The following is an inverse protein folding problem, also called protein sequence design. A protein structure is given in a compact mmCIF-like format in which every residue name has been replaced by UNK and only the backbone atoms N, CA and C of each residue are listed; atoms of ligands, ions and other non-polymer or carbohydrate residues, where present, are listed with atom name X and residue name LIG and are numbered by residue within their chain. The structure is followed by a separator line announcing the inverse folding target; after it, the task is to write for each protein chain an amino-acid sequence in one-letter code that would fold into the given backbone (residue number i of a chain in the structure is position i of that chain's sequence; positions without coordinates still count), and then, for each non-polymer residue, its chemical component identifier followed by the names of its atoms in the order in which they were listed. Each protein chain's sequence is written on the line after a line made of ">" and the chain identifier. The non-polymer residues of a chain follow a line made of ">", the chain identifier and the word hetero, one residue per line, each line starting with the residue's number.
data_IF_113092381969
#
_entry.id   IF_113092381969
#
_cell.length_a   1.000
_cell.length_b   1.000
_cell.length_c   1.000
_cell.angle_alpha   90.00
_cell.angle_beta   90.00
_cell.angle_gamma   90.00
#
_symmetry.space_group_name_H-M   'P 1'
#
loop_
_entity.id
_entity.type
_entity.pdbx_description
1 polymer ?
#
# COMPACT_ATOMS: atom_id res chain seq x y z
N UNK A 1 29.44 -25.20 3.39
CA UNK A 1 29.89 -23.59 3.17
C UNK A 1 28.07 -23.74 2.37
N UNK A 2 27.07 -23.16 2.90
CA UNK A 2 25.75 -22.96 2.39
C UNK A 2 25.85 -21.56 2.10
N UNK A 3 25.26 -21.62 1.02
CA UNK A 3 25.31 -20.49 0.40
C UNK A 3 23.64 -19.82 0.97
N UNK A 4 24.17 -18.40 1.78
CA UNK A 4 22.76 -17.50 1.99
C UNK A 4 22.37 -17.05 0.93
N UNK A 5 21.28 -17.16 0.19
CA UNK A 5 20.46 -16.34 -0.91
C UNK A 5 20.53 -14.97 -0.80
N UNK A 6 20.40 -14.00 -0.02
CA UNK A 6 20.14 -12.87 0.52
C UNK A 6 18.92 -12.46 -0.73
N UNK A 7 17.93 -12.91 -0.44
CA UNK A 7 17.04 -12.05 -1.33
C UNK A 7 16.57 -11.11 -0.55
N UNK A 8 17.32 -10.01 -2.46
CA UNK A 8 16.35 -8.28 -2.32
C UNK A 8 15.18 -8.34 -1.83
N UNK A 9 14.63 -7.27 -1.05
CA UNK A 9 13.23 -7.29 -0.78
C UNK A 9 12.70 -6.72 -1.84
N UNK A 10 12.51 -6.22 -3.11
CA UNK A 10 11.90 -5.79 -4.08
C UNK A 10 12.06 -6.43 -5.51
N UNK A 11 11.76 -7.81 -5.32
CA UNK A 11 11.42 -8.49 -5.95
C UNK A 11 9.73 -8.89 -6.08
N UNK A 12 9.35 -7.59 -6.86
CA UNK A 12 8.05 -7.97 -7.55
C UNK A 12 7.54 -8.86 -8.36
N UNK A 13 6.42 -9.56 -7.95
CA UNK A 13 6.61 -11.16 -9.00
C UNK A 13 6.11 -10.91 -10.23
N UNK A 14 6.66 -11.24 -11.19
CA UNK A 14 6.67 -11.15 -12.32
C UNK A 14 5.18 -11.02 -12.75
N UNK A 15 4.81 -9.94 -13.18
CA UNK A 15 3.45 -9.37 -13.88
C UNK A 15 2.91 -10.45 -14.69
N UNK A 16 1.69 -11.20 -14.59
CA UNK A 16 1.33 -12.14 -15.60
C UNK A 16 0.51 -11.19 -16.67
N UNK A 17 0.24 -11.73 -18.08
CA UNK A 17 -0.08 -11.21 -19.40
C UNK A 17 -1.78 -10.67 -18.80
N UNK A 18 -2.30 -11.22 -18.28
CA UNK A 18 -3.39 -11.23 -17.95
C UNK A 18 -3.57 -9.67 -17.03
N UNK A 19 -2.57 -9.77 -15.41
CA UNK A 19 -2.51 -8.46 -15.04
C UNK A 19 -2.08 -7.31 -15.59
N UNK A 20 -1.65 -7.55 -16.44
CA UNK A 20 -0.72 -6.59 -17.55
C UNK A 20 -2.32 -5.62 -18.42
N UNK A 21 -2.90 -6.34 -18.66
CA UNK A 21 -4.26 -6.19 -19.69
C UNK A 21 -5.53 -5.56 -19.01
N UNK A 22 -5.24 -6.59 -17.21
CA UNK A 22 -6.14 -5.96 -16.68
C UNK A 22 -5.87 -4.27 -15.71
N UNK A 23 -4.39 -4.37 -15.99
CA UNK A 23 -3.87 -2.45 -15.51
C UNK A 23 -3.83 -1.79 -16.83
N UNK A 24 -3.53 -2.40 -17.97
CA UNK A 24 -4.11 -1.27 -18.96
C UNK A 24 -5.60 -0.68 -19.24
N UNK A 25 -6.54 -1.89 -18.85
CA UNK A 25 -7.83 -1.61 -19.32
C UNK A 25 -8.23 -0.24 -18.03
N UNK A 26 -8.25 -0.79 -16.86
CA UNK A 26 -8.95 -0.73 -15.83
C UNK A 26 -7.83 0.28 -14.84
N UNK A 27 -6.56 0.43 -15.30
CA UNK A 27 -5.48 1.23 -14.29
C UNK A 27 -5.02 0.38 -13.18
N UNK A 28 -3.92 0.82 -12.69
CA UNK A 28 -3.32 0.23 -11.40
C UNK A 28 -3.79 0.01 -10.01
N UNK A 29 -3.87 -1.55 -9.97
CA UNK A 29 -4.40 -1.81 -8.65
C UNK A 29 -3.80 -1.17 -7.63
N UNK A 30 -4.30 -0.47 -6.48
CA UNK A 30 -3.96 -0.04 -5.40
C UNK A 30 -4.54 -0.57 -4.18
N UNK A 31 -4.12 -0.29 -2.88
CA UNK A 31 -4.86 -0.51 -1.55
C UNK A 31 -4.92 0.07 -0.98
N UNK A 32 -5.93 0.80 0.47
CA UNK A 32 -6.06 1.52 1.47
C UNK A 32 -6.69 1.10 2.14
N UNK A 33 -6.44 1.65 3.66
CA UNK A 33 -6.68 1.01 5.24
C UNK A 33 -7.83 1.29 5.94
N UNK A 34 -9.12 0.96 6.01
CA UNK A 34 -9.89 2.19 6.25
C UNK A 34 -9.79 1.74 8.34
N UNK A 35 -9.97 2.91 8.71
CA UNK A 35 -9.86 2.72 10.03
C UNK A 35 -10.68 3.95 11.12
N UNK A 36 -10.82 3.15 12.22
CA UNK A 36 -11.69 4.51 12.92
C UNK A 36 -10.34 4.75 14.26
N UNK A 37 -10.60 6.19 14.49
CA UNK A 37 -10.04 6.87 15.92
C UNK A 37 -10.61 6.32 16.61
N UNK A 38 -9.95 5.69 18.04
CA UNK A 38 -10.71 4.84 19.23
C UNK A 38 -10.91 6.28 19.91
N UNK A 39 -12.26 6.46 20.53
CA UNK A 39 -12.42 7.62 21.55
C UNK A 39 -12.92 8.90 20.53
N UNK A 40 -13.40 8.57 19.17
CA UNK A 40 -13.98 9.11 18.37
C UNK A 40 -15.11 8.23 17.58
N UNK A 41 -15.94 9.18 17.04
CA UNK A 41 -16.38 8.84 15.73
C UNK A 41 -16.29 8.76 14.56
N UNK A 42 -15.24 9.18 14.15
CA UNK A 42 -14.44 8.89 12.73
C UNK A 42 -14.21 7.76 12.19
N UNK A 43 -14.55 7.72 11.24
CA UNK A 43 -14.27 6.53 10.51
C UNK A 43 -13.64 7.13 9.05
N UNK A 44 -12.46 6.83 8.51
CA UNK A 44 -11.65 7.41 7.56
C UNK A 44 -10.56 6.64 7.14
N UNK A 45 -10.21 6.98 5.94
CA UNK A 45 -9.32 6.17 4.72
C UNK A 45 -7.59 6.44 5.84
N UNK A 46 -7.05 5.54 6.01
CA UNK A 46 -5.34 6.05 6.17
C UNK A 46 -4.66 7.04 5.22
N UNK A 47 -3.84 7.77 5.84
CA UNK A 47 -3.01 8.51 4.70
C UNK A 47 -2.18 7.80 4.20
N UNK A 48 -1.95 7.00 3.98
CA UNK A 48 -0.92 5.93 2.67
C UNK A 48 -2.07 5.23 1.91
N UNK A 49 -0.85 5.43 0.57
CA UNK A 49 -1.60 4.49 -0.49
C UNK A 49 -0.60 3.32 -0.65
N UNK A 50 -1.04 2.33 -0.53
CA UNK A 50 -0.36 0.30 -0.72
C UNK A 50 -0.17 -0.25 -2.55
N UNK A 51 0.67 0.31 -2.98
CA UNK A 51 1.19 -0.36 -4.30
C UNK A 51 0.54 -2.19 -4.38
N UNK A 52 0.44 -2.81 -3.11
CA UNK A 52 0.39 -4.13 -2.95
C UNK A 52 -0.85 -4.37 -1.51
N UNK A 53 -1.07 -5.83 -1.75
CA UNK A 53 -1.85 -5.90 -0.25
C UNK A 53 -1.15 -6.25 1.00
N UNK A 54 0.18 -6.94 0.69
CA UNK A 54 1.07 -7.56 1.28
C UNK A 54 1.53 -6.15 2.45
N UNK A 55 1.43 -5.08 1.83
CA UNK A 55 2.10 -4.01 2.51
C UNK A 55 1.08 -3.21 3.28
N UNK A 56 -0.32 -3.47 2.76
CA UNK A 56 -1.65 -2.57 3.36
C UNK A 56 -1.89 -3.67 4.61
N UNK A 57 -1.43 -5.51 4.31
CA UNK A 57 -1.80 -6.28 5.88
C UNK A 57 -0.90 -5.80 6.68
N UNK A 58 0.59 -5.48 6.00
CA UNK A 58 1.56 -5.13 7.46
C UNK A 58 1.16 -4.04 7.80
N UNK A 59 0.53 -3.03 7.26
CA UNK A 59 0.39 -2.07 8.08
C UNK A 59 -1.39 -2.05 9.09
N UNK A 60 -1.55 -2.46 8.45
CA UNK A 60 -2.93 -3.13 9.31
C UNK A 60 -1.95 -3.42 11.03
N UNK A 61 -1.51 -4.58 10.59
CA UNK A 61 -0.65 -5.21 12.23
C UNK A 61 -0.15 -4.53 12.67
N UNK A 62 0.51 -3.34 12.28
CA UNK A 62 1.18 -2.08 12.64
C UNK A 62 0.31 -1.08 13.52
N UNK A 63 -0.58 -0.98 12.89
CA UNK A 63 -2.42 0.12 13.89
C UNK A 63 -2.51 -1.04 15.00
N UNK A 64 -2.91 -2.45 14.46
CA UNK A 64 -3.34 -3.33 15.72
C UNK A 64 -2.22 -3.54 16.68
N UNK A 65 -1.03 -3.07 16.85
CA UNK A 65 -0.32 -2.30 17.83
C UNK A 65 -0.70 -1.02 18.76
N UNK A 66 -1.36 -0.40 18.15
CA UNK A 66 -1.04 1.15 18.38
C UNK A 66 -2.62 0.98 19.37
N UNK A 67 -2.78 1.98 20.04
CA UNK A 67 -3.92 2.15 21.24
C UNK A 67 -4.85 3.15 20.14
N UNK A 68 -4.47 4.29 19.72
CA UNK A 68 -4.96 5.12 19.08
C UNK A 68 -6.24 4.64 17.48
N UNK A 69 -5.66 3.90 16.53
CA UNK A 69 -6.49 3.38 16.02
C UNK A 69 -7.11 2.04 16.24
N UNK A 70 -8.08 1.68 15.27
CA UNK A 70 -8.80 0.82 15.44
C UNK A 70 -9.26 -0.07 13.03
N UNK A 71 -8.51 -0.77 13.58
CA UNK A 71 -8.80 -1.36 11.68
C UNK A 71 -9.98 -1.60 11.58
N UNK A 72 -10.65 -1.21 10.66
CA UNK A 72 -11.67 -1.75 10.23
C UNK A 72 -11.67 -2.38 8.59
N UNK A 73 -11.20 -2.34 7.89
CA UNK A 73 -11.03 -2.95 6.18
C UNK A 73 -10.18 -2.74 5.76
N UNK A 74 -9.34 -3.68 4.41
CA UNK A 74 -8.67 -3.05 3.61
C UNK A 74 -9.16 -3.10 2.41
N UNK A 75 -9.50 -1.86 1.79
CA UNK A 75 -10.57 -1.74 0.61
C UNK A 75 -8.91 -1.77 -0.98
N UNK A 76 -9.59 -2.20 -1.64
CA UNK A 76 -8.72 -1.94 -3.39
C UNK A 76 -9.48 -0.77 -4.36
N UNK A 77 -8.39 0.04 -5.03
CA UNK A 77 -9.20 0.91 -5.66
C UNK A 77 -8.45 0.55 -7.10
N UNK A 78 -8.70 1.41 -8.02
CA UNK A 78 -7.79 1.44 -9.64
C UNK A 78 -7.27 3.39 -10.03
N UNK A 79 -6.41 3.17 -10.46
CA UNK A 79 -6.21 4.23 -10.66
C UNK A 79 -5.26 4.28 -11.87
N UNK A 80 -5.33 5.22 -12.87
CA UNK A 80 -4.18 5.79 -13.89
C UNK A 80 -3.03 6.62 -13.89
N UNK A 81 -2.96 7.18 -12.24
CA UNK A 81 -2.53 7.94 -12.02
C UNK A 81 -1.46 6.77 -11.45
N UNK A 82 -0.14 7.13 -11.19
CA UNK A 82 1.02 6.21 -10.62
C UNK A 82 1.27 6.60 -9.02
N UNK A 83 0.76 6.24 -8.13
CA UNK A 83 1.07 6.16 -6.76
C UNK A 83 2.64 5.62 -6.05
N UNK A 84 2.97 5.01 -6.80
CA UNK A 84 4.02 4.52 -6.35
C UNK A 84 4.89 5.30 -5.85
N UNK A 85 5.36 5.28 -4.31
CA UNK A 85 6.45 6.02 -3.89
C UNK A 85 7.74 6.38 -4.60
N UNK A 86 7.93 5.71 -5.70
CA UNK A 86 9.14 6.54 -6.23
C UNK A 86 8.94 7.19 -7.19
N UNK A 87 7.92 7.72 -7.34
CA UNK A 87 7.33 9.24 -8.01
C UNK A 87 7.88 10.46 -6.59
N UNK A 88 9.10 10.45 -6.85
CA UNK A 88 9.48 11.83 -6.09
C UNK A 88 8.93 12.52 -5.46
N UNK A 89 8.92 12.12 -3.81
CA UNK A 89 8.52 13.74 -2.88
C UNK A 89 8.42 14.83 -3.52
N UNK A 90 7.33 15.15 -3.94
CA UNK A 90 7.21 16.47 -4.06
C UNK A 90 7.59 17.63 -3.17
N UNK A 91 8.92 17.13 -2.43
CA UNK A 91 9.61 18.20 -1.89
C UNK A 91 11.01 18.08 -2.35
N UNK A 92 11.00 18.43 -3.78
CA UNK A 92 12.42 19.87 -4.12
C UNK A 92 12.15 21.19 -3.79
N UNK A 93 13.14 21.00 -2.91
CA UNK A 93 13.41 22.61 -2.15
C UNK A 93 12.45 24.01 -2.26
N UNK A 94 11.04 24.05 -1.33
CA UNK A 94 10.59 25.12 -0.80
C UNK A 94 11.89 26.45 -0.26
N UNK A 95 12.61 26.77 -1.36
CA UNK A 95 13.43 28.29 -1.46
C UNK A 95 13.12 29.10 -0.33
#
# INVERSE_FOLDING_TARGET
>A
MNQTTFSSPDSHPAKSVLSAIAEFLLGKKYYAVIINTRGTNRCEISSIIFPTLAAAEKHKNELSATFSYQWVETISFRSRNDYSSEIKRYNTQMK
#
